data_IF_562480532948
#
_entry.id   IF_562480532948
#
_cell.length_a   1.000
_cell.length_b   1.000
_cell.length_c   1.000
_cell.angle_alpha   90.00
_cell.angle_beta   90.00
_cell.angle_gamma   90.00
#
_symmetry.space_group_name_H-M   'P 1'
#
loop_
_entity.id
_entity.type
_entity.pdbx_description
1 polymer ?
#
# COMPACT_ATOMS: atom_id res chain seq x y z
N UNK A 1 -7.03 19.23 -1.72
CA UNK A 1 -6.24 18.78 -3.53
C UNK A 1 -4.81 18.31 -3.22
N UNK A 2 -4.57 17.09 -3.97
CA UNK A 2 -3.21 16.33 -3.85
C UNK A 2 -1.94 17.32 -4.14
N UNK A 3 -1.13 17.42 -2.91
CA UNK A 3 0.07 17.84 -3.49
C UNK A 3 1.15 17.39 -3.91
N UNK A 4 1.39 16.71 -4.75
CA UNK A 4 2.50 15.47 -5.36
C UNK A 4 3.37 16.28 -5.26
N UNK A 5 3.78 17.71 -6.09
CA UNK A 5 5.20 18.19 -6.12
C UNK A 5 5.54 18.50 -4.63
N UNK A 6 5.13 19.09 -3.99
CA UNK A 6 6.05 19.28 -2.35
C UNK A 6 6.06 17.90 -1.74
N UNK A 7 5.29 16.78 -2.09
CA UNK A 7 5.71 15.59 -0.93
C UNK A 7 7.36 15.43 -2.01
N UNK A 8 6.68 15.36 -2.93
CA UNK A 8 8.28 14.51 -4.27
C UNK A 8 9.48 15.34 -3.25
N UNK A 9 9.25 16.76 -3.34
CA UNK A 9 10.28 17.52 -3.05
C UNK A 9 11.02 16.98 -1.31
N UNK A 10 9.80 16.95 -0.13
CA UNK A 10 9.69 16.17 0.98
C UNK A 10 10.88 15.62 1.01
N UNK A 11 10.08 14.53 0.36
CA UNK A 11 10.57 12.92 0.40
C UNK A 11 11.89 12.78 -0.26
N UNK A 12 12.53 13.74 -1.21
CA UNK A 12 14.16 13.78 -1.77
C UNK A 12 14.91 14.21 -0.92
N UNK A 13 14.40 15.39 0.31
CA UNK A 13 14.90 16.51 0.94
C UNK A 13 15.20 15.66 2.10
N UNK A 14 14.23 14.70 2.72
CA UNK A 14 14.37 13.34 3.57
C UNK A 14 15.36 12.29 3.13
N UNK A 15 15.70 12.04 1.95
CA UNK A 15 16.63 11.11 1.75
C UNK A 15 17.71 11.48 1.60
N UNK A 16 18.22 13.05 1.66
CA UNK A 16 19.05 13.64 1.62
C UNK A 16 19.84 14.01 0.32
N UNK A 17 19.35 13.43 -1.14
CA UNK A 17 19.55 14.26 -1.97
C UNK A 17 19.38 15.07 -2.65
N UNK A 18 20.20 16.34 -3.60
CA UNK A 18 20.10 17.12 -4.66
C UNK A 18 19.02 16.72 -5.40
N UNK A 19 18.30 17.97 -6.57
CA UNK A 19 17.61 17.29 -7.85
C UNK A 19 18.63 16.74 -9.13
N UNK A 20 19.73 16.93 -8.82
CA UNK A 20 20.87 16.41 -10.00
C UNK A 20 21.05 14.86 -9.44
N UNK A 21 21.19 14.80 -8.17
CA UNK A 21 21.77 13.56 -7.78
C UNK A 21 20.50 12.57 -8.17
N UNK A 22 19.52 12.91 -7.85
CA UNK A 22 17.82 11.85 -8.17
C UNK A 22 17.86 11.50 -9.31
N UNK A 23 18.16 12.76 -10.68
CA UNK A 23 17.74 12.83 -12.09
C UNK A 23 18.48 11.54 -12.49
N UNK A 24 19.61 11.95 -11.98
CA UNK A 24 20.80 10.55 -12.26
C UNK A 24 20.44 9.37 -11.94
N UNK A 25 20.02 9.31 -10.82
CA UNK A 25 18.99 7.81 -10.59
C UNK A 25 18.08 7.35 -11.63
N UNK A 26 17.58 8.44 -11.83
CA UNK A 26 16.32 8.03 -12.78
C UNK A 26 16.35 7.87 -13.79
N UNK A 27 18.15 8.35 -14.65
CA UNK A 27 18.04 8.45 -15.64
C UNK A 27 17.07 9.47 -16.67
N UNK A 28 16.79 10.71 -16.35
CA UNK A 28 16.35 11.84 -16.56
C UNK A 28 17.04 13.41 -16.57
N UNK A 29 17.27 14.32 -17.52
CA UNK A 29 17.76 15.74 -17.10
C UNK A 29 17.22 16.18 -15.89
N UNK A 30 17.52 16.95 -15.33
CA UNK A 30 17.99 17.63 -14.10
C UNK A 30 16.05 18.40 -14.39
N UNK A 31 16.37 19.44 -15.44
CA UNK A 31 15.52 19.86 -15.40
C UNK A 31 13.88 19.55 -15.62
N UNK A 32 13.70 18.20 -16.33
CA UNK A 32 13.10 17.50 -16.30
C UNK A 32 12.51 17.06 -14.80
N UNK A 33 12.93 16.80 -13.97
CA UNK A 33 12.76 16.93 -12.44
C UNK A 33 12.51 18.17 -11.85
N UNK A 34 13.69 18.84 -11.79
CA UNK A 34 12.65 20.33 -11.40
C UNK A 34 11.52 20.48 -11.96
N UNK A 35 11.08 20.39 -13.19
CA UNK A 35 9.62 20.59 -13.35
C UNK A 35 8.77 19.75 -12.39
N UNK A 36 8.66 18.75 -11.99
CA UNK A 36 8.37 18.32 -11.03
C UNK A 36 7.94 18.28 -9.72
N UNK A 37 8.38 19.00 -9.27
CA UNK A 37 9.03 19.13 -7.84
C UNK A 37 8.22 21.24 -7.86
N UNK A 38 8.29 21.82 -9.30
CA UNK A 38 7.41 23.01 -9.11
C UNK A 38 6.05 22.70 -9.70
N UNK A 39 5.37 21.62 -9.89
CA UNK A 39 4.28 21.15 -10.86
C UNK A 39 4.14 21.70 -12.32
N UNK A 40 5.07 22.17 -12.62
CA UNK A 40 5.09 22.74 -13.97
C UNK A 40 4.55 21.21 -15.44
N UNK A 41 5.39 20.02 -14.93
CA UNK A 41 4.64 18.68 -15.50
C UNK A 41 4.87 17.23 -14.54
N UNK A 42 4.21 16.47 -15.06
CA UNK A 42 3.97 15.22 -14.30
C UNK A 42 4.79 14.19 -14.41
N UNK A 43 5.58 13.31 -13.60
CA UNK A 43 6.30 12.03 -14.44
C UNK A 43 5.24 11.30 -15.15
N UNK A 44 5.74 10.14 -15.40
CA UNK A 44 5.18 9.17 -16.18
C UNK A 44 4.85 7.76 -14.94
N UNK A 45 4.20 6.83 -15.39
CA UNK A 45 3.61 6.09 -14.27
C UNK A 45 4.99 4.96 -13.97
N UNK A 46 5.71 5.10 -15.33
CA UNK A 46 7.39 3.93 -15.03
C UNK A 46 7.97 5.11 -13.88
N UNK A 47 8.39 5.95 -14.39
CA UNK A 47 9.06 7.13 -13.16
C UNK A 47 8.61 7.34 -11.73
N UNK A 48 7.04 6.99 -11.74
CA UNK A 48 6.61 7.25 -10.64
C UNK A 48 6.86 5.92 -9.85
N UNK A 49 7.08 4.96 -10.34
CA UNK A 49 7.36 3.16 -9.66
C UNK A 49 8.69 3.71 -9.58
N UNK A 50 9.91 4.19 -10.44
CA UNK A 50 11.18 4.36 -9.77
C UNK A 50 11.34 5.15 -8.81
N UNK A 51 10.58 6.23 -8.84
CA UNK A 51 10.70 7.37 -8.16
C UNK A 51 10.43 6.68 -6.19
N UNK A 52 9.26 5.16 -6.25
CA UNK A 52 8.83 5.17 -5.36
C UNK A 52 9.95 3.98 -4.54
N UNK A 53 11.08 3.69 -5.41
CA UNK A 53 11.84 2.45 -5.07
C UNK A 53 13.16 3.40 -4.68
N UNK A 54 13.58 4.67 -5.42
CA UNK A 54 14.81 5.36 -5.18
C UNK A 54 14.08 6.05 -3.44
N UNK A 55 12.84 6.30 -3.08
CA UNK A 55 12.94 7.26 -2.11
C UNK A 55 12.23 6.45 -1.20
N UNK A 56 12.70 5.06 -1.15
CA UNK A 56 12.01 4.07 -0.33
C UNK A 56 10.77 4.52 0.10
N UNK A 57 10.13 4.74 -0.16
CA UNK A 57 8.16 4.62 -0.35
C UNK A 57 7.31 4.01 -1.08
N UNK A 58 5.72 4.18 -1.22
CA UNK A 58 4.86 3.97 -2.02
C UNK A 58 4.60 4.48 -2.57
N UNK A 59 4.18 3.82 -4.05
CA UNK A 59 3.15 5.39 -4.87
C UNK A 59 2.15 5.70 -4.62
N UNK A 60 1.66 5.01 -3.28
CA UNK A 60 0.40 5.90 -2.72
C UNK A 60 0.64 7.28 -1.73
N UNK A 61 1.40 6.73 -1.07
CA UNK A 61 2.20 8.08 -0.10
C UNK A 61 2.76 8.91 -1.08
N UNK A 62 3.52 8.73 -2.41
CA UNK A 62 3.55 9.66 -2.96
C UNK A 62 2.25 10.64 -3.82
N UNK A 63 1.37 9.99 -4.18
CA UNK A 63 0.22 10.58 -4.94
C UNK A 63 -0.43 10.58 -3.74
N UNK A 64 -0.22 10.51 -2.71
CA UNK A 64 -1.48 11.31 -1.62
C UNK A 64 -2.21 10.36 -1.04
N UNK A 65 -2.16 9.33 -1.34
CA UNK A 65 -3.28 8.62 -0.58
C UNK A 65 -2.65 8.23 0.84
N UNK A 66 -2.65 8.79 2.12
CA UNK A 66 -2.63 8.34 3.52
C UNK A 66 -3.67 6.98 3.82
N UNK A 67 -2.89 5.80 4.08
CA UNK A 67 -3.53 5.23 4.58
C UNK A 67 -3.62 5.36 6.07
N UNK A 68 -4.63 6.24 6.71
CA UNK A 68 -4.56 6.44 8.13
C UNK A 68 -5.17 5.37 8.82
N UNK A 69 -4.88 3.97 9.07
CA UNK A 69 -4.91 3.30 9.94
C UNK A 69 -5.11 3.71 11.57
N UNK A 70 -4.12 4.21 11.73
CA UNK A 70 -4.71 4.49 13.33
C UNK A 70 -5.88 5.25 13.97
N UNK A 71 -5.72 6.78 12.83
CA UNK A 71 -7.15 7.43 13.12
C UNK A 71 -8.59 7.35 12.89
N UNK A 72 -8.40 6.56 11.61
CA UNK A 72 -10.24 6.15 11.00
C UNK A 72 -10.70 5.06 11.93
N UNK A 73 -9.26 3.81 11.77
CA UNK A 73 -9.66 2.32 12.36
C UNK A 73 -9.62 2.51 14.06
N UNK A 74 -8.64 3.06 14.87
CA UNK A 74 -8.38 2.90 16.33
C UNK A 74 -9.45 3.33 17.14
N UNK A 75 -9.88 4.51 16.06
CA UNK A 75 -10.75 5.61 17.41
C UNK A 75 -12.34 4.46 17.14
N UNK A 76 -12.72 3.60 18.03
CA UNK A 76 -13.92 3.36 18.73
C UNK A 76 -15.11 3.76 18.66
N UNK A 77 -15.63 4.89 17.66
CA UNK A 77 -16.33 5.35 17.29
C UNK A 77 -17.50 5.28 16.41
N UNK A 78 -16.48 4.32 15.16
CA UNK A 78 -17.83 3.43 14.19
C UNK A 78 -17.79 2.44 14.25
N UNK A 79 -18.46 1.94 15.68
CA UNK A 79 -18.87 0.28 15.67
C UNK A 79 -19.66 -0.20 14.71
N UNK A 80 -18.83 -0.44 13.70
CA UNK A 80 -19.67 -0.82 11.90
C UNK A 80 -21.40 -0.28 11.81
N UNK A 81 -20.87 0.82 10.85
CA UNK A 81 -21.98 1.24 10.05
C UNK A 81 -21.79 0.65 8.58
N UNK A 82 -23.01 -0.32 8.74
CA UNK A 82 -23.49 -0.94 7.50
C UNK A 82 -24.27 -0.69 6.68
N UNK A 83 -24.72 1.05 6.82
CA UNK A 83 -25.38 1.71 5.81
C UNK A 83 -24.16 2.09 4.81
N UNK A 84 -23.48 1.96 4.89
CA UNK A 84 -22.06 1.85 3.79
C UNK A 84 -22.11 1.11 2.79
N UNK A 85 -22.77 -0.18 3.24
CA UNK A 85 -22.91 -1.28 2.18
C UNK A 85 -24.36 -0.88 0.97
N UNK A 86 -24.79 0.07 1.09
CA UNK A 86 -25.64 0.71 -0.06
C UNK A 86 -25.07 1.76 -0.66
N UNK A 87 -24.18 2.74 -0.17
CA UNK A 87 -23.04 3.46 -0.69
C UNK A 87 -21.99 2.91 -2.02
N UNK A 88 -22.03 3.73 -3.18
CA UNK A 88 -21.12 3.54 -3.89
C UNK A 88 -19.67 4.21 -3.59
N UNK A 89 -19.26 4.27 -2.15
CA UNK A 89 -18.42 4.86 -1.85
C UNK A 89 -17.48 3.23 -1.78
N UNK A 90 -16.49 3.46 -2.46
CA UNK A 90 -15.76 1.90 -2.84
C UNK A 90 -14.50 2.35 -1.53
N UNK A 91 -14.25 3.31 -0.81
CA UNK A 91 -13.26 3.80 0.21
C UNK A 91 -13.81 3.19 1.68
N UNK A 92 -15.53 3.98 1.70
CA UNK A 92 -16.10 3.57 3.09
C UNK A 92 -16.41 1.80 2.96
N UNK A 93 -16.31 0.98 1.89
CA UNK A 93 -16.42 -0.49 2.18
C UNK A 93 -15.07 -0.68 2.12
N UNK A 94 -13.77 -0.22 1.91
CA UNK A 94 -12.55 -0.42 2.44
C UNK A 94 -12.42 -0.42 3.95
N UNK A 95 -12.58 0.76 4.35
CA UNK A 95 -12.64 1.04 5.63
C UNK A 95 -13.45 -0.08 6.56
N UNK A 96 -14.41 -0.40 6.09
CA UNK A 96 -15.37 -1.40 6.71
C UNK A 96 -15.04 -2.51 6.93
N UNK A 97 -14.03 -3.38 5.55
CA UNK A 97 -13.42 -4.68 5.62
C UNK A 97 -12.29 -4.14 6.27
N UNK A 98 -11.62 -3.71 6.77
CA UNK A 98 -10.54 -3.18 7.38
C UNK A 98 -10.79 -3.24 8.86
N UNK A 99 -11.90 -2.67 9.36
CA UNK A 99 -12.25 -2.92 10.67
C UNK A 99 -12.92 -4.22 11.13
N UNK A 100 -13.90 -4.82 10.38
CA UNK A 100 -13.96 -6.30 10.46
C UNK A 100 -12.58 -6.90 10.79
N UNK A 101 -11.51 -7.00 9.69
CA UNK A 101 -10.56 -7.96 9.84
C UNK A 101 -9.78 -7.77 11.37
N UNK A 102 -9.66 -6.39 11.42
CA UNK A 102 -8.98 -6.19 13.11
C UNK A 102 -9.89 -6.68 14.36
N UNK A 103 -11.01 -6.85 13.96
CA UNK A 103 -11.54 -8.17 14.71
C UNK A 103 -11.51 -9.24 14.43
N UNK A 104 -11.60 -9.46 13.33
CA UNK A 104 -10.87 -11.15 13.66
C UNK A 104 -9.71 -11.50 13.14
N UNK A 105 -8.70 -10.45 13.95
CA UNK A 105 -7.07 -10.73 14.40
C UNK A 105 -7.28 -11.26 16.00
N UNK A 106 -8.49 -11.11 16.20
CA UNK A 106 -8.68 -11.69 17.90
C UNK A 106 -9.59 -13.04 17.87
N UNK A 107 -8.61 -14.50 18.10
CA UNK A 107 -8.73 -15.28 17.91
C UNK A 107 -10.34 -15.71 18.45
N UNK A 108 -10.61 -15.15 19.69
CA UNK A 108 -12.19 -15.15 20.08
C UNK A 108 -12.70 -14.68 19.47
N UNK A 109 -12.93 -14.55 18.21
CA UNK A 109 -14.39 -13.89 16.89
C UNK A 109 -13.48 -15.08 15.60
N UNK A 110 -15.22 -15.17 15.62
CA UNK A 110 -14.75 -15.68 14.11
C UNK A 110 -15.68 -15.52 13.06
N UNK A 111 -15.84 -15.23 11.48
CA UNK A 111 -16.72 -14.84 11.22
C UNK A 111 -18.27 -14.83 11.22
N UNK A 112 -18.54 -16.15 11.64
CA UNK A 112 -19.98 -16.64 11.57
C UNK A 112 -20.49 -15.66 12.64
N UNK A 113 -20.21 -15.77 13.90
CA UNK A 113 -20.15 -15.15 15.06
C UNK A 113 -20.40 -12.99 14.73
N UNK A 114 -19.45 -12.85 14.40
CA UNK A 114 -19.15 -11.31 13.48
C UNK A 114 -20.74 -11.14 12.81
N UNK A 115 -20.92 -11.93 11.97
CA UNK A 115 -21.66 -12.33 10.91
C UNK A 115 -23.31 -11.49 11.93
N UNK A 116 -23.59 -13.03 12.61
CA UNK A 116 -24.52 -12.73 13.56
C UNK A 116 -24.41 -11.34 14.76
N UNK A 117 -23.52 -11.27 14.89
CA UNK A 117 -24.04 -9.66 15.49
C UNK A 117 -24.19 -8.48 14.88
N UNK A 118 -23.52 -8.30 13.51
CA UNK A 118 -23.77 -7.89 12.70
C UNK A 118 -25.50 -7.50 12.37
N UNK A 119 -25.93 -8.70 11.90
CA UNK A 119 -27.09 -9.18 11.47
C UNK A 119 -28.25 -8.71 12.65
N UNK A 120 -28.11 -9.12 13.95
CA UNK A 120 -29.05 -8.51 15.16
C UNK A 120 -29.46 -7.13 15.29
N UNK A 121 -27.97 -6.38 14.73
CA UNK A 121 -28.00 -4.83 15.08
C UNK A 121 -28.63 -4.15 13.81
N UNK A 122 -28.45 -4.75 12.55
CA UNK A 122 -29.20 -4.26 11.39
C UNK A 122 -29.94 -5.03 10.81
N UNK A 123 -31.53 -4.58 9.95
CA UNK A 123 -32.10 -4.68 9.41
C UNK A 123 -31.41 -5.07 7.84
N UNK A 124 -30.64 -5.89 7.65
CA UNK A 124 -29.85 -5.73 6.55
C UNK A 124 -30.77 -6.89 5.69
N UNK A 125 -31.39 -7.00 3.71
CA UNK A 125 -31.67 -7.28 2.91
C UNK A 125 -30.93 -8.74 2.54
N UNK A 126 -31.16 -9.46 1.52
CA UNK A 126 -30.56 -10.48 1.04
C UNK A 126 -29.38 -10.01 -0.21
N UNK A 127 -29.27 -9.10 -0.03
CA UNK A 127 -28.09 -8.80 -1.67
C UNK A 127 -27.00 -7.54 -0.20
N UNK A 128 -27.62 -7.08 0.91
CA UNK A 128 -26.57 -6.63 1.83
C UNK A 128 -26.07 -7.61 2.38
N UNK A 129 -27.09 -9.00 3.06
CA UNK A 129 -26.20 -9.75 3.19
C UNK A 129 -24.88 -10.24 2.06
N UNK A 130 -25.67 -10.54 1.36
CA UNK A 130 -24.57 -11.32 0.09
C UNK A 130 -23.19 -10.62 0.28
N UNK A 131 -23.41 -8.95 0.38
CA UNK A 131 -22.28 -8.30 0.27
C UNK A 131 -21.41 -8.40 1.60
N UNK A 132 -22.23 -8.29 2.91
CA UNK A 132 -21.25 -8.46 4.15
C UNK A 132 -20.48 -9.67 3.98
N UNK A 133 -21.17 -11.02 3.29
CA UNK A 133 -20.31 -12.42 3.63
C UNK A 133 -19.42 -12.05 2.94
N UNK A 134 -19.33 -11.37 1.54
CA UNK A 134 -18.13 -11.47 0.70
C UNK A 134 -17.01 -10.27 1.47
N UNK A 135 -17.19 -9.28 2.22
CA UNK A 135 -16.27 -8.62 2.96
C UNK A 135 -15.98 -9.17 4.00
N UNK A 136 -16.51 -10.13 4.78
CA UNK A 136 -16.34 -11.09 5.66
C UNK A 136 -15.12 -11.86 5.13
N UNK A 137 -15.50 -12.48 4.31
CA UNK A 137 -14.53 -13.33 3.66
C UNK A 137 -13.28 -12.68 3.13
N UNK A 138 -13.22 -11.81 2.65
CA UNK A 138 -11.93 -11.20 2.22
C UNK A 138 -11.32 -10.24 3.24
N UNK A 139 -12.11 -10.08 4.75
CA UNK A 139 -11.05 -9.81 5.73
C UNK A 139 -10.99 -10.54 6.51
N UNK A 140 -11.56 -12.17 6.55
CA UNK A 140 -10.96 -13.03 6.82
C UNK A 140 -9.46 -13.56 6.54
N UNK A 141 -9.41 -13.51 5.03
CA UNK A 141 -8.15 -13.79 4.43
C UNK A 141 -7.30 -12.75 4.95
N UNK A 142 -7.77 -11.52 4.82
CA UNK A 142 -6.41 -10.48 5.16
C UNK A 142 -6.04 -11.19 6.80
N UNK A 143 -6.90 -11.16 7.79
CA UNK A 143 -6.58 -11.24 9.12
C UNK A 143 -5.65 -12.31 8.72
N UNK A 144 -5.44 -13.43 8.16
CA UNK A 144 -5.03 -14.65 8.07
C UNK A 144 -3.67 -14.66 7.93
N UNK A 145 -3.30 -13.50 6.60
CA UNK A 145 -2.21 -13.38 6.16
C UNK A 145 -1.39 -12.61 6.65
N UNK A 146 -1.84 -11.77 7.82
CA UNK A 146 -1.41 -10.65 9.09
C UNK A 146 -0.62 -11.58 10.30
N UNK A 147 -1.70 -12.52 10.28
CA UNK A 147 -1.20 -14.18 11.28
C UNK A 147 -0.31 -14.76 10.88
N UNK A 148 -0.06 -14.68 9.15
CA UNK A 148 1.20 -15.90 8.82
C UNK A 148 2.24 -14.84 9.07
N UNK A 149 1.85 -13.85 8.71
CA UNK A 149 3.44 -12.53 9.26
C UNK A 149 3.70 -12.80 10.22
N UNK A 150 3.32 -12.28 11.32
CA UNK A 150 3.17 -12.37 12.56
C UNK A 150 4.08 -13.74 12.93
N UNK A 151 3.62 -14.78 12.47
CA UNK A 151 4.04 -16.01 12.79
C UNK A 151 5.23 -16.30 11.70
N UNK A 152 5.89 -15.54 10.56
CA UNK A 152 6.90 -15.44 10.26
C UNK A 152 7.91 -14.66 10.52
N UNK A 153 7.44 -13.21 10.92
CA UNK A 153 8.54 -12.05 11.80
C UNK A 153 9.17 -13.21 13.03
N UNK A 154 8.08 -13.90 13.95
CA UNK A 154 8.69 -14.46 15.06
C UNK A 154 9.81 -15.58 14.86
N UNK A 155 9.44 -16.09 13.76
CA UNK A 155 10.68 -17.51 13.35
C UNK A 155 12.10 -16.95 12.96
N UNK A 156 12.14 -15.86 12.88
CA UNK A 156 13.79 -15.30 12.22
C UNK A 156 14.15 -15.80 11.14
N UNK A 157 12.85 -16.49 10.58
CA UNK A 157 13.76 -16.03 9.02
C UNK A 157 13.76 -15.21 7.85
N UNK A 158 14.90 -15.00 7.59
CA UNK A 158 14.88 -13.63 6.20
C UNK A 158 13.77 -13.95 5.06
N UNK A 159 13.20 -12.55 4.85
CA UNK A 159 12.03 -12.44 4.25
C UNK A 159 12.63 -12.28 2.98
N UNK A 160 12.62 -13.26 1.75
CA UNK A 160 13.00 -12.64 0.92
C UNK A 160 11.59 -12.32 -0.12
N UNK A 161 12.16 -11.34 -0.75
CA UNK A 161 11.50 -10.34 -1.90
C UNK A 161 11.30 -11.05 -3.30
N UNK A 162 10.08 -10.68 -4.00
CA UNK A 162 10.06 -11.36 -4.95
C UNK A 162 11.04 -11.53 -5.86
N UNK A 163 11.87 -10.14 -6.28
CA UNK A 163 13.19 -9.52 -6.90
C UNK A 163 14.28 -9.92 -6.35
N UNK A 164 13.95 -10.83 -5.33
CA UNK A 164 15.23 -11.74 -4.71
C UNK A 164 15.71 -13.26 -5.14
N UNK A 165 14.14 -13.46 -5.80
CA UNK A 165 14.15 -15.15 -6.07
C UNK A 165 14.77 -15.50 -7.51
N UNK A 166 15.31 -13.75 -8.35
CA UNK A 166 15.59 -14.53 -9.72
C UNK A 166 17.22 -13.63 -9.57
N UNK A 167 18.05 -13.97 -9.56
CA UNK A 167 19.21 -13.25 -10.09
C UNK A 167 20.35 -14.52 -10.22
N UNK A 168 20.29 -15.45 -11.38
CA UNK A 168 21.03 -16.37 -11.84
C UNK A 168 21.21 -15.63 -13.42
N UNK A 169 20.74 -15.09 -14.01
CA UNK A 169 21.01 -14.76 -15.05
C UNK A 169 21.25 -13.12 -16.18
N UNK A 170 21.44 -12.61 -15.23
CA UNK A 170 22.55 -11.01 -15.27
C UNK A 170 23.67 -10.54 -14.50
N UNK A 171 24.40 -11.82 -14.77
CA UNK A 171 26.01 -10.97 -14.73
C UNK A 171 26.20 -10.28 -15.86
N UNK A 172 26.68 -8.84 -15.04
CA UNK A 172 27.59 -8.39 -16.46
C UNK A 172 28.74 -9.16 -17.17
N UNK A 173 28.92 -9.37 -18.52
CA UNK A 173 29.75 -10.06 -18.84
C UNK A 173 31.24 -8.84 -18.86
N UNK A 174 32.01 -8.76 -17.76
CA UNK A 174 33.32 -8.71 -17.50
C UNK A 174 34.07 -9.01 -19.18
N UNK A 175 35.25 -8.66 -19.48
CA UNK A 175 36.33 -9.21 -20.47
C UNK A 175 35.65 -9.54 -21.55
N UNK A 176 35.58 -8.04 -22.50
CA UNK A 176 36.89 -8.05 -23.55
C UNK A 176 37.10 -6.60 -24.41
N UNK A 177 38.14 -5.84 -23.70
CA UNK A 177 38.55 -4.72 -23.99
C UNK A 177 40.19 -5.06 -23.82
N UNK A 178 41.06 -5.92 -24.49
CA UNK A 178 42.22 -5.96 -23.96
C UNK A 178 43.03 -5.41 -25.62
N UNK A 179 43.56 -4.29 -26.13
CA UNK A 179 44.68 -4.14 -26.64
C UNK A 179 44.46 -3.94 -28.20
N UNK A 180 44.37 -2.94 -28.62
CA UNK A 180 45.04 -2.48 -29.84
C UNK A 180 46.47 -2.45 -29.40
N UNK A 181 46.98 -3.40 -30.08
CA UNK A 181 48.68 -3.61 -30.46
C UNK A 181 48.41 -3.72 -32.73
#
# INVERSE_FOLDING_TARGET
MLDFPNRLKEKRKSKGYTQEQISKLLDIGQSAYAKWENGRTEPTLENIVKLSKILDTTTDELLGRHINFGDTILNKKYKYDLSVLKESDIQNLYDLKITLAFDLLDESLNPTKLKEILMEKNKLNKDEELILDTILDEAKEFADDVNEFYKFKKSNKKFKWPWQKSNTNLAPNESNHSNLD
#
